data_IF_261264910253
#
_entry.id   IF_261264910253
#
_cell.length_a   1.000
_cell.length_b   1.000
_cell.length_c   1.000
_cell.angle_alpha   90.00
_cell.angle_beta   90.00
_cell.angle_gamma   90.00
#
_symmetry.space_group_name_H-M   'P 1'
#
loop_
_entity.id
_entity.type
_entity.pdbx_description
1 polymer ?
#
# COMPACT_ATOMS: atom_id res chain seq x y z
N UNK A 1 41.12 -4.23 -62.43
CA UNK A 1 41.38 -3.44 -61.45
C UNK A 1 41.68 -2.43 -62.72
N UNK A 2 41.00 -1.31 -62.35
CA UNK A 2 40.66 0.13 -61.28
C UNK A 2 39.22 -0.12 -61.22
N UNK A 3 38.28 0.93 -60.52
CA UNK A 3 39.03 1.37 -59.07
C UNK A 3 38.07 1.48 -58.15
N UNK A 4 37.75 0.97 -56.99
CA UNK A 4 37.15 1.55 -55.82
C UNK A 4 36.45 3.05 -56.21
N UNK A 5 35.11 3.12 -55.93
CA UNK A 5 34.92 4.46 -56.21
C UNK A 5 34.50 4.71 -54.41
N UNK A 6 34.72 5.40 -53.86
CA UNK A 6 35.13 6.40 -52.44
C UNK A 6 33.31 6.89 -52.94
N UNK A 7 32.76 6.48 -51.69
CA UNK A 7 31.20 6.55 -51.26
C UNK A 7 31.32 7.74 -50.30
N UNK A 8 31.44 9.39 -50.84
CA UNK A 8 31.61 10.45 -50.05
C UNK A 8 29.72 10.90 -48.92
N UNK A 9 30.29 9.88 -47.84
CA UNK A 9 28.86 10.44 -47.14
C UNK A 9 28.68 11.93 -46.24
N UNK A 10 27.64 12.08 -46.58
CA UNK A 10 27.39 13.56 -46.63
C UNK A 10 27.11 14.15 -45.06
N UNK A 11 27.58 14.27 -43.97
CA UNK A 11 27.42 14.73 -42.75
C UNK A 11 26.21 15.48 -42.75
N UNK A 12 25.16 15.77 -42.49
CA UNK A 12 24.04 16.53 -42.42
C UNK A 12 24.42 17.15 -40.89
N UNK A 13 24.24 18.43 -41.30
CA UNK A 13 24.93 19.40 -39.48
C UNK A 13 23.29 19.86 -39.33
N UNK A 14 22.24 18.81 -38.35
CA UNK A 14 21.25 18.98 -37.82
C UNK A 14 21.32 19.98 -36.42
N UNK A 15 20.96 21.17 -36.23
CA UNK A 15 20.79 22.44 -35.38
C UNK A 15 19.75 21.71 -34.36
N UNK A 16 20.51 21.04 -33.46
CA UNK A 16 19.96 20.61 -32.64
C UNK A 16 19.08 21.59 -31.10
N UNK A 17 19.57 22.99 -31.53
CA UNK A 17 19.34 23.70 -30.35
C UNK A 17 17.90 24.17 -30.03
N UNK A 18 17.15 24.34 -31.36
CA UNK A 18 16.15 24.75 -31.15
C UNK A 18 14.47 23.66 -30.41
N UNK A 19 15.22 21.99 -30.56
CA UNK A 19 14.56 21.10 -30.31
C UNK A 19 15.17 20.59 -28.67
N UNK A 20 16.45 21.19 -28.39
CA UNK A 20 16.79 21.00 -26.82
C UNK A 20 16.04 22.21 -26.22
N UNK A 21 15.78 23.66 -26.63
CA UNK A 21 15.42 24.39 -26.17
C UNK A 21 13.16 23.91 -25.67
N UNK A 22 12.97 23.24 -26.89
CA UNK A 22 11.76 22.54 -26.76
C UNK A 22 11.26 21.54 -25.16
N UNK A 23 12.60 20.59 -25.40
CA UNK A 23 12.18 19.93 -24.56
C UNK A 23 12.68 20.51 -23.30
N UNK A 24 13.31 21.11 -22.77
CA UNK A 24 14.16 22.24 -22.20
C UNK A 24 12.37 22.63 -20.69
N UNK A 25 11.98 23.45 -21.85
CA UNK A 25 10.55 23.89 -21.63
C UNK A 25 9.70 23.04 -21.21
N UNK A 26 9.34 21.82 -21.92
CA UNK A 26 8.65 20.72 -21.77
C UNK A 26 9.40 20.22 -19.72
N UNK A 27 10.64 19.69 -19.42
CA UNK A 27 10.98 19.48 -18.43
C UNK A 27 10.48 20.21 -17.30
N UNK A 28 10.62 21.52 -17.69
CA UNK A 28 9.83 22.37 -16.59
C UNK A 28 8.57 22.42 -16.19
N UNK A 29 7.67 22.14 -17.13
CA UNK A 29 6.69 22.28 -17.29
C UNK A 29 5.88 20.77 -16.54
N UNK A 30 7.37 19.47 -16.60
CA UNK A 30 6.31 17.99 -16.71
C UNK A 30 7.52 18.26 -14.87
N UNK A 31 8.09 18.85 -14.60
CA UNK A 31 8.42 18.73 -13.07
C UNK A 31 7.53 19.68 -12.26
N UNK A 32 7.09 21.10 -12.73
CA UNK A 32 6.02 21.48 -11.82
C UNK A 32 4.53 21.05 -11.86
N UNK A 33 4.47 20.20 -12.36
CA UNK A 33 3.08 19.78 -12.48
C UNK A 33 2.96 18.25 -11.18
N UNK A 34 4.85 17.76 -11.47
CA UNK A 34 4.97 16.18 -11.19
C UNK A 34 5.09 17.03 -9.14
N UNK A 35 5.84 18.08 -8.96
CA UNK A 35 5.94 18.96 -7.58
C UNK A 35 4.49 19.18 -7.08
N UNK A 36 3.58 19.60 -7.98
CA UNK A 36 2.07 19.87 -7.74
C UNK A 36 1.49 18.80 -7.05
N UNK A 37 1.42 17.39 -8.32
CA UNK A 37 0.98 16.49 -7.98
C UNK A 37 1.34 15.15 -6.19
N UNK A 38 2.77 15.60 -5.84
CA UNK A 38 3.28 15.64 -5.12
C UNK A 38 3.24 16.53 -3.76
N UNK A 39 3.13 17.88 -3.95
CA UNK A 39 2.31 18.43 -2.81
C UNK A 39 0.77 18.65 -2.79
N UNK A 40 0.60 18.18 -3.42
CA UNK A 40 -1.08 18.10 -3.13
C UNK A 40 -1.38 16.70 -2.34
N UNK A 41 -0.28 15.49 -2.66
CA UNK A 41 -0.86 13.88 -2.10
C UNK A 41 0.01 14.12 -0.67
N UNK A 42 1.21 14.71 -0.37
CA UNK A 42 1.71 15.46 1.15
C UNK A 42 0.48 15.64 1.96
N UNK A 43 -0.01 16.90 1.53
CA UNK A 43 -0.50 17.94 1.81
C UNK A 43 -1.88 16.67 2.25
N UNK A 44 -2.77 15.89 1.82
CA UNK A 44 -3.85 15.66 1.33
C UNK A 44 -3.52 14.16 2.57
N UNK A 45 -2.33 13.57 2.85
CA UNK A 45 -1.71 12.47 3.89
C UNK A 45 -1.26 13.43 5.25
N UNK A 46 -0.43 13.97 5.24
CA UNK A 46 0.02 14.57 6.50
C UNK A 46 -0.97 15.57 7.40
N UNK A 47 -2.05 16.12 6.53
CA UNK A 47 -2.96 17.77 6.71
C UNK A 47 -3.84 17.66 6.75
N UNK A 48 -4.35 16.90 5.81
CA UNK A 48 -5.97 17.04 5.48
C UNK A 48 -6.42 15.85 5.99
N UNK A 49 -6.09 14.83 6.25
CA UNK A 49 -6.67 13.43 7.07
C UNK A 49 -6.52 13.71 8.38
N UNK A 50 -5.36 13.89 9.05
CA UNK A 50 -5.34 14.59 10.46
C UNK A 50 -5.98 15.23 10.90
N UNK A 51 -6.57 16.50 10.19
CA UNK A 51 -7.30 17.65 10.24
C UNK A 51 -8.45 17.45 10.19
N UNK A 52 -8.86 16.52 9.66
CA UNK A 52 -10.32 15.94 9.22
C UNK A 52 -10.48 15.04 10.16
N UNK A 53 -9.55 13.64 10.67
CA UNK A 53 -9.75 12.90 11.75
C UNK A 53 -10.16 13.52 13.44
N UNK A 54 -9.57 14.48 13.47
CA UNK A 54 -9.43 15.66 14.93
C UNK A 54 -10.97 16.51 14.32
N UNK A 55 -11.57 16.85 13.62
CA UNK A 55 -12.35 17.87 13.84
C UNK A 55 -13.91 16.94 13.88
N UNK A 56 -13.53 15.44 13.29
CA UNK A 56 -14.89 14.36 13.36
C UNK A 56 -14.44 14.11 14.42
N UNK A 57 -13.02 13.44 15.58
CA UNK A 57 -13.35 13.38 17.26
C UNK A 57 -13.93 14.26 17.34
N UNK A 58 -13.76 15.67 17.15
CA UNK A 58 -14.25 17.14 18.19
C UNK A 58 -15.43 17.13 18.24
N UNK A 59 -16.32 16.59 16.76
CA UNK A 59 -17.91 17.58 16.42
C UNK A 59 -18.36 16.02 16.89
N UNK A 60 -18.30 14.44 16.57
CA UNK A 60 -18.90 13.65 16.89
C UNK A 60 -18.24 12.20 17.73
N UNK A 61 -17.79 13.21 18.91
CA UNK A 61 -17.09 12.29 19.96
C UNK A 61 -18.07 11.02 20.68
N UNK A 62 -19.42 11.12 20.80
CA UNK A 62 -20.43 10.10 21.20
C UNK A 62 -20.65 8.96 20.03
N UNK A 63 -21.04 9.61 18.92
CA UNK A 63 -21.08 8.85 17.99
C UNK A 63 -20.00 7.47 17.23
N UNK A 64 -19.01 8.78 17.04
CA UNK A 64 -17.60 8.10 16.82
C UNK A 64 -17.18 6.96 17.84
N UNK A 65 -17.84 6.64 19.19
CA UNK A 65 -17.16 6.38 20.12
C UNK A 65 -18.24 5.06 19.85
N UNK A 66 -19.33 4.99 20.25
CA UNK A 66 -20.42 3.95 20.07
C UNK A 66 -20.32 3.54 18.92
N UNK A 67 -20.14 4.03 17.75
CA UNK A 67 -20.19 3.50 16.69
C UNK A 67 -18.78 1.87 16.55
N UNK A 68 -17.37 2.66 17.45
CA UNK A 68 -16.21 1.32 17.90
C UNK A 68 -16.87 0.20 18.44
N UNK A 69 -17.19 0.85 19.67
CA UNK A 69 -18.06 -0.03 20.93
C UNK A 69 -18.40 -0.94 19.61
N UNK A 70 -19.72 -0.63 19.20
CA UNK A 70 -20.75 -1.34 18.57
C UNK A 70 -20.60 -2.51 17.76
N UNK A 71 -19.28 -2.01 16.61
CA UNK A 71 -18.68 -2.33 15.42
C UNK A 71 -17.87 -3.70 16.38
N UNK A 72 -17.10 -3.29 17.04
CA UNK A 72 -16.53 -4.48 17.80
C UNK A 72 -17.51 -5.48 18.87
N UNK A 73 -18.24 -5.10 19.33
CA UNK A 73 -19.16 -6.17 19.75
C UNK A 73 -20.44 -7.23 18.85
N UNK A 74 -20.60 -6.69 17.42
CA UNK A 74 -21.08 -6.82 16.68
C UNK A 74 -19.94 -7.71 16.01
N UNK A 75 -18.29 -7.85 15.83
CA UNK A 75 -17.59 -8.33 15.32
C UNK A 75 -17.38 -9.81 15.95
N UNK A 76 -16.95 -9.57 17.14
CA UNK A 76 -16.83 -10.96 18.15
C UNK A 76 -17.86 -11.65 18.07
N UNK A 77 -19.51 -10.82 17.83
CA UNK A 77 -20.72 -12.07 18.27
C UNK A 77 -20.52 -12.61 16.65
N UNK A 78 -20.34 -12.29 15.88
CA UNK A 78 -20.58 -12.22 14.57
C UNK A 78 -19.27 -13.40 14.30
N UNK A 79 -18.42 -13.46 14.68
CA UNK A 79 -17.30 -14.61 14.82
C UNK A 79 -17.21 -15.54 15.71
N UNK A 80 -18.04 -15.50 17.02
CA UNK A 80 -18.00 -16.42 17.60
C UNK A 80 -19.22 -17.57 17.12
N UNK A 81 -20.20 -16.74 16.57
CA UNK A 81 -21.58 -17.52 15.86
C UNK A 81 -20.91 -18.17 14.53
N UNK A 82 -19.99 -17.76 13.46
CA UNK A 82 -19.75 -18.27 12.95
C UNK A 82 -18.71 -19.65 12.62
N UNK A 83 -18.05 -19.06 13.78
CA UNK A 83 -16.89 -20.36 14.59
C UNK A 83 -17.76 -21.89 14.87
N UNK A 84 -18.99 -21.28 15.53
CA UNK A 84 -20.11 -22.60 16.40
C UNK A 84 -20.70 -22.88 15.35
N UNK A 85 -21.02 -22.18 14.03
CA UNK A 85 -21.37 -22.96 13.13
C UNK A 85 -20.75 -23.44 12.49
N UNK A 86 -19.15 -23.43 12.34
CA UNK A 86 -18.11 -23.60 10.84
C UNK A 86 -18.12 -25.26 12.01
N UNK A 87 -17.90 -25.37 13.36
CA UNK A 87 -17.47 -26.19 13.62
C UNK A 87 -18.82 -27.32 13.99
N UNK A 88 -19.95 -27.16 14.24
CA UNK A 88 -20.86 -27.89 14.16
C UNK A 88 -20.90 -28.12 12.72
N UNK A 89 -20.78 -27.96 11.48
CA UNK A 89 -21.15 -28.21 10.09
C UNK A 89 -19.49 -29.65 9.94
N UNK A 90 -18.55 -29.26 10.41
CA UNK A 90 -17.30 -30.06 10.74
C UNK A 90 -17.56 -31.18 11.55
N UNK A 91 -17.98 -31.36 12.42
CA UNK A 91 -18.07 -32.11 13.64
C UNK A 91 -19.27 -33.32 13.12
N UNK A 92 -20.44 -32.89 12.76
CA UNK A 92 -21.74 -33.23 12.23
C UNK A 92 -22.83 -32.87 13.18
N UNK A 93 -22.67 -32.20 14.83
CA UNK A 93 -22.79 -31.66 15.90
C UNK A 93 -24.28 -31.05 15.46
N UNK A 94 -25.01 -30.72 16.61
CA UNK A 94 -26.09 -29.48 16.74
C UNK A 94 -25.17 -28.27 16.80
N UNK A 95 -25.38 -27.02 16.49
CA UNK A 95 -25.15 -25.79 16.36
C UNK A 95 -25.04 -25.58 18.00
N UNK A 96 -26.06 -25.55 18.81
CA UNK A 96 -26.59 -25.88 19.87
C UNK A 96 -25.12 -26.31 20.62
N UNK A 97 -25.37 -27.29 20.64
CA UNK A 97 -24.45 -28.20 21.41
C UNK A 97 -22.78 -27.74 21.26
N UNK A 98 -22.17 -27.22 20.16
CA UNK A 98 -21.09 -26.85 20.26
C UNK A 98 -21.09 -25.55 20.67
N UNK A 99 -21.83 -24.70 20.63
CA UNK A 99 -22.37 -22.98 20.87
C UNK A 99 -22.00 -23.28 22.98
N UNK A 100 -22.81 -24.25 23.63
CA UNK A 100 -22.75 -24.82 24.83
C UNK A 100 -21.42 -24.98 25.08
N UNK A 101 -20.56 -25.81 24.42
CA UNK A 101 -18.96 -26.87 24.77
C UNK A 101 -18.15 -25.48 24.57
N UNK A 102 -18.85 -24.89 23.55
CA UNK A 102 -17.24 -23.71 23.54
C UNK A 102 -17.72 -22.66 24.63
N UNK A 103 -19.27 -22.34 25.04
CA UNK A 103 -19.14 -21.42 26.28
C UNK A 103 -18.53 -21.66 27.80
N UNK A 104 -18.70 -23.18 27.98
CA UNK A 104 -18.21 -24.00 29.05
C UNK A 104 -16.55 -23.47 29.21
N UNK A 105 -16.00 -23.74 28.01
CA UNK A 105 -14.47 -23.73 27.70
C UNK A 105 -13.68 -22.73 28.04
N UNK A 106 -14.71 -21.16 27.50
CA UNK A 106 -14.75 -19.85 27.31
C UNK A 106 -14.10 -19.51 28.91
N UNK A 107 -15.41 -20.24 30.56
CA UNK A 107 -15.89 -19.87 31.28
C UNK A 107 -15.01 -20.90 32.05
N UNK A 108 -14.24 -21.79 31.95
CA UNK A 108 -12.73 -22.41 32.55
C UNK A 108 -11.44 -22.64 31.53
N UNK A 109 -10.57 -21.36 31.60
CA UNK A 109 -9.50 -21.74 31.21
C UNK A 109 -8.50 -22.40 31.46
N UNK A 110 -9.11 -23.01 32.73
CA UNK A 110 -7.84 -23.90 33.73
C UNK A 110 -8.13 -24.87 33.35
N UNK A 111 -9.15 -25.78 32.44
CA UNK A 111 -9.13 -26.96 31.73
C UNK A 111 -8.14 -27.46 30.77
N UNK A 112 -7.89 -26.23 29.92
CA UNK A 112 -7.16 -26.88 28.45
C UNK A 112 -5.51 -26.75 28.31
N UNK A 113 -5.37 -26.63 29.88
CA UNK A 113 -3.64 -26.59 30.00
C UNK A 113 -3.58 -28.36 30.06
N UNK A 114 -4.76 -28.74 29.98
CA UNK A 114 -4.72 -30.55 30.30
C UNK A 114 -4.95 -31.19 28.95
N UNK A 115 -4.47 -31.59 28.16
CA UNK A 115 -4.23 -32.03 26.67
C UNK A 115 -3.48 -32.02 25.49
N UNK A 116 -2.44 -31.09 25.77
CA UNK A 116 -1.10 -30.98 24.75
C UNK A 116 0.02 -32.21 25.01
N UNK A 117 0.01 -33.40 25.25
CA UNK A 117 1.37 -34.05 24.96
C UNK A 117 1.79 -33.72 23.34
N UNK A 118 3.15 -33.20 23.23
CA UNK A 118 3.97 -33.23 22.00
C UNK A 118 4.16 -34.74 21.58
N UNK A 119 2.73 -35.57 20.56
CA UNK A 119 3.33 -36.48 20.17
C UNK A 119 3.72 -35.92 18.52
N UNK A 120 5.13 -36.28 18.17
CA UNK A 120 5.70 -36.93 17.70
C UNK A 120 6.04 -36.20 16.29
N UNK A 121 6.54 -35.44 15.79
CA UNK A 121 7.08 -35.47 14.33
C UNK A 121 7.73 -36.66 14.04
N UNK A 122 6.62 -37.42 13.10
CA UNK A 122 6.59 -38.73 11.86
C UNK A 122 6.25 -37.92 10.62
N UNK A 123 7.22 -37.81 9.78
CA UNK A 123 6.88 -38.10 8.00
C UNK A 123 6.72 -39.13 7.66
N UNK A 124 5.36 -39.76 6.95
CA UNK A 124 5.91 -40.32 6.13
C UNK A 124 4.91 -40.18 4.45
N UNK A 125 4.19 -40.25 3.79
CA UNK A 125 4.03 -40.60 2.82
C UNK A 125 3.37 -41.53 2.07
N UNK A 126 2.07 -41.77 1.64
CA UNK A 126 1.18 -42.45 1.07
C UNK A 126 0.12 -41.84 0.46
N UNK A 127 0.10 -40.72 -0.87
CA UNK A 127 -0.28 -41.57 -2.26
C UNK A 127 -1.61 -41.98 -2.39
N UNK A 128 -2.20 -41.17 -2.84
CA UNK A 128 -3.60 -40.80 -3.81
C UNK A 128 -4.18 -40.17 -4.41
N UNK A 129 -3.49 -40.03 -6.13
CA UNK A 129 -4.24 -40.46 -7.22
C UNK A 129 -5.51 -40.23 -7.36
N UNK A 130 -5.88 -38.83 -7.97
CA UNK A 130 -7.18 -39.05 -9.05
C UNK A 130 -6.35 -38.34 -10.01
N UNK A 131 -7.04 -38.92 -11.32
CA UNK A 131 -6.35 -38.37 -12.77
C UNK A 131 -7.40 -37.14 -13.26
N UNK A 132 -7.68 -36.23 -14.66
CA UNK A 132 -7.72 -35.99 -15.39
C UNK A 132 -9.07 -35.55 -15.05
N UNK A 133 -9.88 -34.41 -16.11
CA UNK A 133 -9.07 -33.76 -16.85
C UNK A 133 -10.20 -32.24 -17.46
N UNK A 134 -9.93 -31.32 -18.09
CA UNK A 134 -8.97 -30.88 -19.32
C UNK A 134 -8.85 -28.99 -18.32
N UNK A 135 -7.44 -28.25 -18.74
CA UNK A 135 -7.14 -27.83 -19.66
C UNK A 135 -7.80 -27.18 -20.56
N UNK A 136 -7.86 -25.52 -20.39
CA UNK A 136 -7.70 -24.85 -21.47
C UNK A 136 -7.46 -23.21 -20.30
N UNK A 137 -7.10 -22.39 -20.41
CA UNK A 137 -6.45 -20.89 -20.79
C UNK A 137 -6.90 -19.89 -19.83
N UNK A 138 -6.07 -19.35 -19.38
CA UNK A 138 -6.12 -17.17 -18.54
C UNK A 138 -6.11 -17.31 -17.45
N UNK A 139 -5.35 -17.48 -16.49
CA UNK A 139 -5.80 -16.87 -15.20
C UNK A 139 -4.01 -16.00 -15.29
N UNK A 140 -4.34 -14.81 -15.22
CA UNK A 140 -3.11 -13.78 -15.40
C UNK A 140 -3.49 -12.33 -14.14
N UNK A 141 -4.24 -12.39 -13.22
CA UNK A 141 -4.49 -11.30 -12.52
C UNK A 141 -4.01 -11.86 -11.22
N UNK A 142 -2.56 -12.05 -11.76
CA UNK A 142 -1.96 -11.65 -9.60
C UNK A 142 -1.18 -10.46 -9.64
N UNK A 143 -1.18 -9.33 -8.95
CA UNK A 143 -0.97 -7.75 -8.64
C UNK A 143 0.73 -8.09 -8.84
N UNK A 144 1.19 -7.56 -10.04
CA UNK A 144 2.31 -6.99 -9.92
C UNK A 144 3.03 -6.04 -9.06
N UNK A 145 2.31 -5.58 -7.86
CA UNK A 145 4.03 -5.01 -6.67
C UNK A 145 4.87 -4.72 -7.32
N UNK A 146 5.23 -3.57 -7.40
CA UNK A 146 6.62 -3.25 -7.88
C UNK A 146 7.79 -3.65 -6.40
N UNK A 147 7.69 -5.28 -6.79
CA UNK A 147 9.01 -5.29 -5.61
C UNK A 147 10.36 -4.40 -5.47
N UNK A 148 10.48 -3.96 -4.30
CA UNK A 148 11.61 -3.27 -3.69
C UNK A 148 13.16 -3.59 -3.97
N UNK A 149 14.04 -2.94 -4.90
CA UNK A 149 14.67 -3.77 -5.48
C UNK A 149 15.59 -4.31 -4.53
N UNK A 150 16.02 -6.09 -4.97
CA UNK A 150 17.11 -6.68 -4.36
C UNK A 150 18.25 -6.08 -4.60
N UNK A 151 18.83 -6.16 -3.04
CA UNK A 151 20.71 -5.31 -3.19
C UNK A 151 21.71 -5.70 -3.86
N UNK A 152 20.85 -7.27 -4.87
CA UNK A 152 22.41 -7.05 -6.07
C UNK A 152 21.72 -6.73 -7.11
N UNK A 153 20.72 -5.87 -7.61
CA UNK A 153 20.44 -4.95 -9.00
C UNK A 153 21.04 -4.98 -9.87
N UNK A 154 21.73 -5.26 -10.77
CA UNK A 154 22.94 -4.13 -11.79
C UNK A 154 22.51 -3.23 -11.91
N UNK A 155 21.15 -2.23 -11.85
CA UNK A 155 21.08 -1.09 -11.71
C UNK A 155 21.28 -0.55 -10.29
N UNK A 156 21.53 -0.62 -9.72
CA UNK A 156 22.28 -0.17 -8.22
C UNK A 156 23.99 -0.23 -8.08
N UNK A 157 24.40 -1.14 -9.04
CA UNK A 157 25.84 -1.26 -9.39
C UNK A 157 26.32 -0.18 -10.27
N UNK A 158 25.63 -0.11 -11.33
CA UNK A 158 25.73 0.92 -12.42
C UNK A 158 25.83 2.42 -12.02
N UNK A 159 24.20 3.00 -10.99
CA UNK A 159 24.45 4.03 -10.05
C UNK A 159 25.74 4.23 -9.47
N UNK A 160 26.13 3.15 -8.50
CA UNK A 160 27.34 3.17 -7.80
C UNK A 160 28.45 3.64 -8.78
N UNK A 161 28.14 2.97 -9.66
CA UNK A 161 29.69 2.81 -11.03
C UNK A 161 30.02 4.41 -11.28
N UNK A 162 28.67 5.06 -11.65
CA UNK A 162 28.65 6.40 -12.05
C UNK A 162 29.42 7.48 -11.16
N UNK A 163 28.83 7.40 -10.00
CA UNK A 163 28.51 8.10 -9.09
C UNK A 163 30.13 8.20 -8.78
N UNK A 164 30.72 6.99 -8.43
CA UNK A 164 32.28 6.74 -8.35
C UNK A 164 33.42 7.08 -8.97
N UNK A 165 32.70 7.56 -10.83
CA UNK A 165 33.87 7.48 -11.45
C UNK A 165 33.74 9.16 -12.12
N UNK A 166 32.45 9.46 -11.55
CA UNK A 166 32.05 11.21 -11.55
C UNK A 166 32.53 11.84 -10.14
N UNK A 167 32.57 11.35 -9.28
CA UNK A 167 33.17 11.82 -7.84
C UNK A 167 34.71 11.92 -7.63
N UNK A 168 35.42 10.88 -8.66
CA UNK A 168 36.99 10.45 -8.52
C UNK A 168 37.52 11.74 -8.43
N UNK A 169 38.91 11.48 -7.18
CA UNK A 169 39.59 12.62 -7.47
C UNK A 169 40.34 13.19 -8.55
N UNK A 170 40.66 12.13 -9.42
CA UNK A 170 41.73 12.23 -10.52
C UNK A 170 41.03 12.76 -11.92
N UNK A 171 39.49 12.82 -12.08
CA UNK A 171 38.76 13.02 -12.89
C UNK A 171 38.02 14.22 -13.05
N UNK A 172 38.21 15.61 -12.18
CA UNK A 172 37.80 16.71 -12.49
C UNK A 172 37.75 17.59 -11.25
N UNK A 173 38.14 19.28 -11.29
CA UNK A 173 37.30 20.28 -10.79
C UNK A 173 37.81 20.05 -9.23
N UNK A 174 37.43 21.41 -8.54
CA UNK A 174 38.38 21.79 -6.96
C UNK A 174 37.32 20.66 -6.15
N UNK A 175 38.13 20.55 -5.15
CA UNK A 175 37.48 18.97 -4.39
C UNK A 175 37.03 20.37 -3.00
N UNK A 176 35.69 20.11 -3.31
CA UNK A 176 34.75 20.89 -2.63
C UNK A 176 34.25 19.96 -1.22
N UNK A 177 34.23 20.74 0.21
CA UNK A 177 33.92 19.92 1.39
C UNK A 177 32.31 19.11 0.86
N UNK A 178 31.61 19.62 0.02
CA UNK A 178 30.08 19.05 -0.36
C UNK A 178 30.69 17.81 -1.10
N UNK A 179 31.14 18.02 -1.78
CA UNK A 179 31.36 16.96 -2.40
C UNK A 179 32.46 15.43 -2.31
N UNK A 180 33.43 15.85 -1.04
CA UNK A 180 33.51 14.97 -0.06
C UNK A 180 32.60 14.39 0.81
N UNK A 181 31.78 15.01 1.67
CA UNK A 181 30.33 14.67 2.22
C UNK A 181 29.46 13.50 1.11
N UNK A 182 29.30 13.98 -0.10
CA UNK A 182 28.51 13.22 -1.02
C UNK A 182 29.37 11.86 -1.20
N UNK A 183 30.25 11.91 -1.69
CA UNK A 183 31.27 10.82 -1.72
C UNK A 183 31.30 9.49 -0.57
N UNK A 184 31.20 10.21 0.50
CA UNK A 184 31.38 9.07 1.72
C UNK A 184 29.83 8.82 2.24
N UNK A 185 28.71 9.79 1.51
CA UNK A 185 27.59 9.08 1.54
C UNK A 185 27.54 7.84 0.80
N UNK A 186 28.02 7.93 -0.41
CA UNK A 186 27.54 7.21 -1.82
C UNK A 186 28.66 6.00 -1.46
N UNK A 187 29.99 5.78 -0.57
CA UNK A 187 30.49 4.74 -0.04
C UNK A 187 29.97 3.80 0.99
N UNK A 188 28.89 4.91 2.37
CA UNK A 188 27.86 4.25 3.11
C UNK A 188 26.46 3.43 2.65
N UNK A 189 25.98 4.34 1.65
CA UNK A 189 24.86 3.74 0.72
C UNK A 189 25.78 2.36 0.61
N UNK A 190 26.36 2.37 -0.13
CA UNK A 190 26.79 1.08 -1.13
C UNK A 190 27.33 -0.10 0.04
N UNK A 191 27.48 0.43 1.14
CA UNK A 191 27.96 -0.83 1.92
C UNK A 191 27.23 -1.04 2.92
N UNK A 192 25.47 -0.53 3.01
CA UNK A 192 24.58 -0.68 3.79
C UNK A 192 23.66 -0.99 2.35
N UNK A 193 23.97 -1.47 1.08
CA UNK A 193 23.80 -1.83 -0.17
C UNK A 193 22.08 -1.46 -0.29
N UNK A 194 21.47 -0.16 -0.02
CA UNK A 194 20.26 0.80 0.07
C UNK A 194 20.09 1.06 -1.50
N UNK A 195 19.91 0.32 -2.84
CA UNK A 195 19.70 0.37 -3.63
C UNK A 195 18.58 2.06 -3.76
N UNK A 196 17.81 2.41 -2.83
CA UNK A 196 16.87 3.89 -3.28
C UNK A 196 17.89 4.74 -2.09
N UNK A 197 18.50 4.97 -1.47
CA UNK A 197 19.43 5.58 -1.31
C UNK A 197 20.81 6.17 -2.24
N UNK A 198 20.82 5.41 -2.62
CA UNK A 198 22.02 5.51 -3.94
C UNK A 198 21.17 6.02 -4.83
N UNK A 199 20.21 6.06 -5.62
CA UNK A 199 19.02 6.58 -6.38
C UNK A 199 19.32 7.81 -5.84
N UNK A 200 18.34 8.11 -4.21
CA UNK A 200 18.85 9.54 -4.19
C UNK A 200 19.64 10.67 -4.25
N UNK A 201 20.72 10.17 -3.78
CA UNK A 201 22.12 10.56 -4.35
C UNK A 201 22.69 10.83 -5.40
N UNK A 202 21.91 9.75 -6.42
CA UNK A 202 22.50 9.75 -7.95
C UNK A 202 21.08 11.59 -8.16
N UNK A 203 20.32 11.57 -8.18
CA UNK A 203 19.28 12.80 -7.92
C UNK A 203 19.89 13.98 -7.37
N UNK A 204 19.86 13.87 -6.20
CA UNK A 204 20.66 15.23 -5.29
C UNK A 204 22.45 15.64 -5.92
N UNK A 205 23.56 14.82 -6.27
CA UNK A 205 24.40 14.81 -7.28
C UNK A 205 23.97 15.66 -8.71
N UNK A 206 23.16 14.87 -9.28
CA UNK A 206 22.80 15.47 -10.81
C UNK A 206 22.11 16.87 -10.58
N UNK A 207 21.05 17.11 -9.62
CA UNK A 207 20.58 18.46 -9.03
C UNK A 207 22.08 19.25 -8.41
N UNK A 208 22.87 18.84 -7.82
CA UNK A 208 23.72 19.53 -7.53
C UNK A 208 24.84 20.22 -8.70
N UNK A 209 25.28 19.51 -9.40
CA UNK A 209 25.86 19.34 -10.56
C UNK A 209 25.92 20.03 -11.64
N UNK A 210 24.26 20.38 -11.75
CA UNK A 210 23.91 21.24 -13.11
C UNK A 210 23.57 20.37 -14.36
N UNK A 211 23.14 18.96 -14.18
CA UNK A 211 24.09 17.58 -15.23
C UNK A 211 22.45 17.90 -16.17
N UNK A 212 21.40 17.97 -15.64
CA UNK A 212 20.28 18.34 -17.01
C UNK A 212 19.85 20.04 -17.06
N UNK A 213 20.95 20.49 -17.70
CA UNK A 213 20.80 21.72 -17.96
C UNK A 213 19.94 22.05 -19.56
N UNK A 214 19.89 23.56 -20.55
CA UNK A 214 19.61 23.41 -21.81
C UNK A 214 20.49 23.02 -22.51
N UNK A 215 21.72 22.79 -22.46
CA UNK A 215 22.45 22.53 -23.67
C UNK A 215 22.67 20.68 -23.53
N UNK A 216 22.08 20.28 -22.65
CA UNK A 216 21.63 18.56 -22.16
C UNK A 216 21.57 17.66 -23.14
N UNK A 217 21.88 17.14 -23.28
CA UNK A 217 21.48 16.20 -24.77
C UNK A 217 19.80 15.64 -24.65
N UNK A 218 19.60 15.96 -26.22
CA UNK A 218 18.21 15.59 -26.33
C UNK A 218 17.02 14.29 -25.49
N UNK A 219 18.35 13.17 -25.81
CA UNK A 219 17.80 12.31 -25.18
C UNK A 219 17.65 11.43 -23.82
N UNK A 220 18.32 12.75 -22.77
CA UNK A 220 18.69 12.91 -21.41
C UNK A 220 17.44 13.60 -21.09
N UNK A 221 17.08 15.21 -21.86
CA UNK A 221 16.09 15.36 -21.53
C UNK A 221 14.68 14.79 -21.74
N UNK A 222 14.52 13.89 -22.71
CA UNK A 222 13.36 13.09 -22.92
C UNK A 222 13.19 12.32 -22.18
N UNK A 223 14.23 11.51 -21.76
CA UNK A 223 14.45 10.42 -20.65
C UNK A 223 13.58 11.21 -19.12
N UNK A 224 14.33 12.51 -19.04
CA UNK A 224 13.73 12.68 -17.30
C UNK A 224 12.30 12.98 -17.66
N UNK A 225 11.84 14.11 -18.36
CA UNK A 225 10.39 14.27 -18.91
C UNK A 225 9.71 12.61 -18.88
N UNK A 226 10.01 11.70 -19.38
CA UNK A 226 9.53 10.45 -19.46
C UNK A 226 9.15 9.75 -17.37
N UNK A 227 10.23 9.83 -17.01
CA UNK A 227 10.44 9.87 -15.30
C UNK A 227 9.54 10.31 -14.82
N UNK A 228 9.36 11.87 -14.99
CA UNK A 228 8.65 13.00 -14.24
C UNK A 228 7.24 12.85 -14.88
N UNK A 229 7.38 12.20 -15.76
CA UNK A 229 5.25 11.65 -16.36
C UNK A 229 5.40 10.47 -15.82
N UNK A 230 5.98 9.07 -15.49
CA UNK A 230 5.55 8.02 -14.93
C UNK A 230 5.26 8.42 -13.24
N UNK A 231 5.98 9.69 -12.42
CA UNK A 231 6.21 9.56 -11.35
C UNK A 231 4.84 10.36 -11.04
N UNK A 232 4.37 11.41 -12.00
CA UNK A 232 2.83 12.31 -12.14
C UNK A 232 2.25 11.32 -11.92
N UNK A 233 1.92 9.94 -13.10
CA UNK A 233 0.95 9.34 -13.50
C UNK A 233 0.66 8.56 -11.95
N UNK A 234 1.89 7.88 -11.57
CA UNK A 234 1.57 7.33 -10.09
C UNK A 234 0.78 8.05 -8.53
N UNK A 235 1.85 9.48 -9.02
CA UNK A 235 0.90 10.39 -7.76
C UNK A 235 -0.46 10.14 -8.66
N UNK A 236 -0.62 10.83 -8.97
CA UNK A 236 -2.00 11.09 -10.04
C UNK A 236 -3.09 9.94 -9.20
N UNK A 237 -2.49 8.50 -9.66
CA UNK A 237 -3.36 7.45 -9.30
C UNK A 237 -3.62 7.19 -8.03
N UNK A 238 -2.77 7.66 -7.16
CA UNK A 238 -3.43 7.46 -5.40
C UNK A 238 -4.31 8.57 -5.40
N UNK A 239 -4.06 10.19 -5.57
CA UNK A 239 -4.74 10.78 -5.98
C UNK A 239 -6.43 10.84 -5.99
N UNK A 240 -6.42 10.10 -7.66
CA UNK A 240 -7.79 9.86 -7.88
C UNK A 240 -8.69 9.21 -6.40
N UNK A 241 -7.82 7.99 -5.95
CA UNK A 241 -8.48 7.09 -4.84
C UNK A 241 -8.79 8.56 -3.87
N UNK A 242 -8.30 9.33 -3.67
CA UNK A 242 -8.13 10.40 -2.17
C UNK A 242 -9.48 11.08 -2.69
N UNK A 243 -9.19 11.81 -4.06
CA UNK A 243 -10.50 13.02 -4.58
C UNK A 243 -11.71 12.82 -4.28
N UNK A 244 -12.31 11.13 -3.62
CA UNK A 244 -13.16 10.53 -3.11
C UNK A 244 -13.16 10.75 -1.47
N UNK A 245 -12.16 10.57 -0.73
CA UNK A 245 -12.33 10.61 0.21
C UNK A 245 -13.25 11.70 1.05
N UNK A 246 -14.22 12.25 1.73
CA UNK A 246 -14.17 13.75 2.91
C UNK A 246 -13.61 14.55 3.07
N UNK A 247 -11.78 13.74 3.68
CA UNK A 247 -11.24 14.65 3.99
C UNK A 247 -10.02 14.94 2.78
N UNK A 248 -10.80 15.20 1.50
CA UNK A 248 -10.07 15.77 0.52
C UNK A 248 -9.79 16.93 0.34
N UNK A 249 -9.36 17.84 0.74
CA UNK A 249 -8.97 19.22 0.83
C UNK A 249 -9.71 19.89 1.85
N UNK A 250 -9.68 18.93 2.95
CA UNK A 250 -10.34 19.58 4.15
C UNK A 250 -10.32 20.46 4.93
N UNK A 251 -8.70 21.31 4.97
CA UNK A 251 -7.97 22.44 5.53
C UNK A 251 -8.99 23.38 4.42
N UNK A 252 -8.23 22.87 3.22
CA UNK A 252 -8.94 24.11 2.03
C UNK A 252 -10.54 24.88 1.99
N UNK A 253 -11.21 24.01 2.13
CA UNK A 253 -12.87 23.67 2.00
C UNK A 253 -13.53 23.71 2.91
N UNK A 254 -13.45 24.61 4.20
CA UNK A 254 -14.08 25.25 5.42
C UNK A 254 -15.43 25.83 4.79
N UNK A 255 -15.95 26.64 3.68
CA UNK A 255 -16.71 27.25 3.52
C UNK A 255 -17.82 25.66 3.16
N UNK A 256 -17.39 24.26 3.17
CA UNK A 256 -18.03 23.14 2.20
C UNK A 256 -18.46 22.31 3.61
N UNK A 257 -17.76 22.76 5.16
CA UNK A 257 -17.54 22.42 6.57
C UNK A 257 -19.05 21.99 7.04
N UNK A 258 -20.27 22.59 7.31
CA UNK A 258 -21.45 22.39 7.69
C UNK A 258 -22.02 21.96 6.62
N UNK A 259 -22.05 21.69 5.40
CA UNK A 259 -22.89 20.60 4.57
C UNK A 259 -22.00 19.12 4.71
N UNK A 260 -20.95 19.04 4.78
CA UNK A 260 -20.19 17.88 5.57
C UNK A 260 -20.73 16.98 6.40
N UNK A 261 -20.63 17.78 7.34
CA UNK A 261 -21.49 17.78 8.77
C UNK A 261 -22.69 17.22 8.88
N UNK A 262 -23.58 17.72 7.95
CA UNK A 262 -24.81 17.23 8.03
C UNK A 262 -24.96 15.90 7.61
N UNK A 263 -24.67 15.83 6.24
CA UNK A 263 -24.27 14.80 5.34
C UNK A 263 -24.03 13.51 6.33
N UNK A 264 -22.88 13.89 6.91
CA UNK A 264 -21.64 12.53 8.05
C UNK A 264 -22.69 12.20 9.15
N UNK A 265 -23.29 13.30 9.35
CA UNK A 265 -24.39 12.92 11.08
C UNK A 265 -25.33 12.16 10.53
N UNK A 266 -25.97 12.14 8.67
CA UNK A 266 -26.46 11.44 8.66
C UNK A 266 -26.39 9.64 8.53
N UNK A 267 -24.94 9.66 7.79
CA UNK A 267 -24.55 8.80 7.82
C UNK A 267 -24.25 7.72 8.66
N UNK A 268 -23.73 8.53 9.83
CA UNK A 268 -23.08 8.05 10.85
C UNK A 268 -24.46 7.25 11.71
N UNK A 269 -25.61 8.08 11.79
CA UNK A 269 -26.75 7.52 12.51
C UNK A 269 -27.26 6.32 11.71
N UNK A 270 -27.09 6.30 10.32
CA UNK A 270 -27.46 4.98 9.50
C UNK A 270 -26.58 3.95 10.08
N UNK A 271 -25.56 4.15 9.78
CA UNK A 271 -24.64 3.21 10.61
C UNK A 271 -24.83 2.62 12.02
N UNK A 272 -25.20 3.54 12.79
CA UNK A 272 -25.50 3.52 13.98
C UNK A 272 -26.66 2.44 14.25
N UNK A 273 -28.05 2.42 13.21
CA UNK A 273 -29.52 1.62 12.98
C UNK A 273 -28.64 0.59 12.78
N UNK A 274 -27.92 0.78 11.85
CA UNK A 274 -27.69 -0.80 11.00
C UNK A 274 -26.92 -1.86 12.00
N UNK A 275 -25.80 -1.23 12.49
CA UNK A 275 -25.28 -1.70 13.19
C UNK A 275 -26.35 -2.32 14.44
N UNK A 276 -26.94 -1.53 15.17
CA UNK A 276 -27.81 -2.11 16.53
C UNK A 276 -29.05 -3.33 15.68
N UNK A 277 -29.68 -3.20 14.86
CA UNK A 277 -30.30 -3.88 13.78
C UNK A 277 -29.32 -5.80 13.63
N UNK A 278 -28.12 -5.27 13.58
CA UNK A 278 -27.55 -6.68 13.00
C UNK A 278 -26.80 -7.11 14.80
N UNK A 279 -26.85 -6.54 15.44
CA UNK A 279 -26.28 -6.57 17.08
C UNK A 279 -27.70 -7.73 17.74
N UNK A 280 -28.97 -6.79 17.18
CA UNK A 280 -30.25 -7.24 18.06
C UNK A 280 -30.51 -8.81 16.89
N UNK A 281 -30.10 -9.10 15.85
CA UNK A 281 -30.18 -9.94 15.18
C UNK A 281 -29.07 -11.28 15.93
N UNK A 282 -28.05 -11.25 15.99
CA UNK A 282 -27.23 -11.93 16.53
C UNK A 282 -27.62 -12.23 17.80
N UNK A 283 -27.83 -11.42 18.91
CA UNK A 283 -28.25 -11.50 19.95
C UNK A 283 -29.55 -12.72 19.80
N UNK A 284 -30.69 -12.47 19.23
CA UNK A 284 -31.91 -13.38 19.49
C UNK A 284 -31.67 -14.42 18.99
N UNK A 285 -30.11 -14.95 17.54
CA UNK A 285 -29.69 -16.05 17.34
C UNK A 285 -28.67 -17.11 18.22
N UNK A 286 -28.17 -16.26 19.05
CA UNK A 286 -27.71 -16.74 20.09
C UNK A 286 -28.59 -17.00 21.43
N UNK A 287 -29.61 -16.17 21.66
CA UNK A 287 -31.00 -16.43 23.05
C UNK A 287 -31.46 -17.85 22.06
N UNK A 288 -31.39 -18.13 20.84
CA UNK A 288 -32.26 -19.22 20.43
C UNK A 288 -31.60 -20.62 20.34
N UNK A 289 -30.09 -20.46 20.40
CA UNK A 289 -29.10 -21.37 21.12
C UNK A 289 -29.34 -22.04 22.37
N UNK A 290 -29.18 -20.65 23.27
CA UNK A 290 -28.92 -20.66 24.73
C UNK A 290 -30.64 -21.32 25.23
N UNK A 291 -31.58 -20.92 24.84
CA UNK A 291 -32.79 -21.11 25.02
C UNK A 291 -33.28 -23.04 25.28
N UNK A 292 -33.36 -23.19 26.50
CA UNK A 292 -33.42 -24.81 26.85
C UNK A 292 -34.48 -25.70 26.03
N UNK A 293 -34.12 -26.70 25.20
CA UNK A 293 -35.11 -27.69 24.43
C UNK A 293 -36.60 -27.86 25.23
N UNK A 294 -37.75 -27.86 24.37
CA UNK A 294 -38.88 -28.19 25.55
C UNK A 294 -38.80 -29.45 26.15
N UNK A 295 -38.08 -30.49 25.54
CA UNK A 295 -37.73 -31.78 26.54
C UNK A 295 -37.08 -31.29 28.00
N UNK A 296 -36.40 -30.63 27.88
CA UNK A 296 -35.73 -30.81 29.51
C UNK A 296 -36.31 -29.36 30.28
N UNK A 297 -37.13 -28.41 29.53
CA UNK A 297 -38.41 -27.88 30.36
C UNK A 297 -39.34 -28.87 31.40
N UNK A 298 -39.59 -30.23 30.96
CA UNK A 298 -40.16 -31.25 31.66
C UNK A 298 -39.83 -31.99 32.47
N UNK A 299 -38.43 -31.72 32.65
CA UNK A 299 -37.85 -32.35 33.38
C UNK A 299 -37.42 -31.79 35.29
N UNK A 300 -36.88 -30.31 34.27
CA UNK A 300 -37.08 -29.51 35.84
C UNK A 300 -38.22 -28.91 36.69
N UNK A 301 -39.64 -29.26 35.80
CA UNK A 301 -40.79 -29.02 36.36
C UNK A 301 -41.65 -29.88 37.18
N UNK A 302 -40.70 -30.98 37.68
CA UNK A 302 -40.84 -32.28 38.81
C UNK A 302 -39.90 -32.10 39.99
#
# INVERSE_FOLDING_TARGET
MPARHSASFFLVLIDARPLQHAAWSEFHAARKLAEKAARDLHRHEETDTLAYERWLHGTFPQLVTTLRELHAEVTRKARDMHHAQFMANVTGRSVKKVWKENREDEADPAADERDHEPESEHESSSHSDYTRADDDGDDDEFASRPSAPTPDSPAARDIYRRLVQHLHPDRGGEWTPARENLWHQVQQAWAARDADWLSRLEIEWDTANDQIGPDSSLSRLRRAIAELHAARRDTERKLRNYRHSPAWRFTLSEKKRPQLQRRLNSELQEDLVALQRHLAYLNDTIAAWESPTPSERRHRAK
#
